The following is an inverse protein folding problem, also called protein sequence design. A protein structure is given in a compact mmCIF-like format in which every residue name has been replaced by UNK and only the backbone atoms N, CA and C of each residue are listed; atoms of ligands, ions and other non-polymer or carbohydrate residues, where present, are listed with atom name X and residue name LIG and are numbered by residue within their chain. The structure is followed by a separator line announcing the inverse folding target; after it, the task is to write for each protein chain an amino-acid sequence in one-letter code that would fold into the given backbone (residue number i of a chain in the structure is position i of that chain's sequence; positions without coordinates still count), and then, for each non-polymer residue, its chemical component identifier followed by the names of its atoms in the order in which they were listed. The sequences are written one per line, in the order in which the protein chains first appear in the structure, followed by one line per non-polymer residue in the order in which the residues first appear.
data_IF_957216290224
#
_entry.id   IF_957216290224
#
_cell.length_a   1.000
_cell.length_b   1.000
_cell.length_c   1.000
_cell.angle_alpha   90.00
_cell.angle_beta   90.00
_cell.angle_gamma   90.00
#
_symmetry.space_group_name_H-M   'P 1'
#
loop_
_entity.id
_entity.type
_entity.pdbx_description
1 polymer ?
#
# COMPACT_ATOMS: atom_id res chain seq x y z
N UNK A 1 4.04 -24.80 -7.79
CA UNK A 1 4.25 -25.80 -6.22
C UNK A 1 3.03 -26.23 -5.70
N UNK A 2 2.91 -26.92 -5.04
CA UNK A 2 1.89 -26.86 -4.11
C UNK A 2 1.38 -25.76 -3.47
N UNK A 3 2.53 -24.70 -2.75
CA UNK A 3 2.35 -23.77 -2.12
C UNK A 3 1.89 -22.90 -2.73
N UNK A 4 2.46 -22.74 -4.34
CA UNK A 4 1.79 -21.69 -4.97
C UNK A 4 -0.23 -22.39 -5.62
N UNK A 5 -0.55 -23.15 -5.46
CA UNK A 5 -1.64 -23.82 -5.48
C UNK A 5 -2.64 -23.88 -4.60
N UNK A 6 -1.85 -23.71 -3.32
CA UNK A 6 -2.66 -23.97 -2.18
C UNK A 6 -2.69 -22.82 -1.42
N UNK A 7 -1.85 -21.54 -0.94
CA UNK A 7 -1.99 -20.51 -0.71
C UNK A 7 -3.41 -20.02 -0.89
N UNK A 8 -4.03 -19.86 -1.51
CA UNK A 8 -5.76 -19.62 -1.34
C UNK A 8 -6.01 -19.69 0.15
N UNK A 9 -6.26 -21.01 -0.19
CA UNK A 9 -6.65 -21.64 1.08
C UNK A 9 -6.30 -21.30 2.32
N UNK A 10 -5.22 -21.27 2.30
CA UNK A 10 -4.32 -20.87 3.56
C UNK A 10 -4.43 -19.47 4.15
N UNK A 11 -4.85 -18.64 2.87
CA UNK A 11 -5.26 -17.02 3.42
C UNK A 11 -6.40 -17.09 3.74
N UNK A 12 -7.38 -18.03 2.94
CA UNK A 12 -8.62 -18.47 3.73
C UNK A 12 -9.18 -18.58 5.10
N UNK A 13 -8.30 -19.41 5.52
CA UNK A 13 -8.07 -19.93 6.98
C UNK A 13 -7.86 -19.35 7.81
N UNK A 14 -6.54 -17.87 7.77
CA UNK A 14 -6.10 -16.62 8.17
C UNK A 14 -7.23 -15.45 8.58
N UNK A 15 -7.96 -15.68 7.37
CA UNK A 15 -9.42 -14.87 7.30
C UNK A 15 -10.50 -15.61 8.54
N UNK A 16 -10.75 -16.69 8.19
CA UNK A 16 -11.78 -17.07 8.89
C UNK A 16 -11.23 -17.76 10.45
N UNK A 17 -9.75 -17.55 10.53
CA UNK A 17 -9.42 -18.05 11.95
C UNK A 17 -10.20 -17.20 12.99
N UNK A 18 -9.92 -15.94 12.95
CA UNK A 18 -10.60 -14.77 13.66
C UNK A 18 -12.04 -14.35 13.60
N UNK A 19 -12.56 -15.22 12.33
CA UNK A 19 -13.99 -15.03 12.44
C UNK A 19 -13.95 -13.53 11.65
N UNK A 20 -13.15 -12.88 10.67
CA UNK A 20 -13.33 -11.43 10.34
C UNK A 20 -14.13 -11.26 9.71
N UNK A 21 -14.78 -10.04 10.56
CA UNK A 21 -16.59 -9.36 9.32
C UNK A 21 -15.72 -8.75 8.60
N UNK A 22 -14.51 -7.57 8.26
CA UNK A 22 -14.04 -6.91 7.66
C UNK A 22 -12.61 -6.90 6.98
N UNK A 23 -12.17 -7.38 5.82
CA UNK A 23 -11.06 -7.43 5.55
C UNK A 23 -10.15 -6.47 4.50
N UNK A 24 -9.17 -5.54 5.02
CA UNK A 24 -8.80 -4.63 4.16
C UNK A 24 -7.81 -5.06 2.86
N UNK A 25 -8.18 -4.94 1.65
CA UNK A 25 -7.24 -6.34 0.74
C UNK A 25 -7.17 -5.11 -0.67
N UNK A 26 -6.06 -5.33 -1.31
CA UNK A 26 -6.09 -5.03 -2.54
C UNK A 26 -6.41 -5.55 -3.48
N UNK A 27 -7.47 -4.51 -4.52
CA UNK A 27 -8.49 -5.14 -5.35
C UNK A 27 -7.88 -6.74 -6.68
N UNK A 28 -6.82 -6.87 -6.73
CA UNK A 28 -5.79 -8.14 -7.08
C UNK A 28 -6.27 -9.69 -5.95
N UNK A 29 -6.47 -9.18 -4.62
CA UNK A 29 -6.91 -10.19 -3.65
C UNK A 29 -8.59 -10.56 -3.26
N UNK A 30 -9.22 -9.73 -5.06
CA UNK A 30 -10.76 -10.12 -4.40
C UNK A 30 -11.28 -11.38 -4.48
N UNK A 31 -10.57 -12.34 -5.88
CA UNK A 31 -10.49 -13.84 -6.16
C UNK A 31 -10.47 -14.60 -5.02
N UNK A 32 -9.66 -14.29 -4.20
CA UNK A 32 -9.49 -15.05 -2.95
C UNK A 32 -10.75 -14.60 -1.70
N UNK A 33 -10.72 -13.35 -1.62
CA UNK A 33 -12.44 -13.35 -0.93
C UNK A 33 -13.46 -13.78 -1.04
N UNK A 34 -13.78 -13.89 -2.49
CA UNK A 34 -14.73 -14.54 -3.19
C UNK A 34 -14.72 -16.44 -2.63
N UNK A 35 -13.16 -16.71 -2.84
CA UNK A 35 -12.96 -18.23 -2.96
C UNK A 35 -13.10 -18.16 -1.22
N UNK A 36 -12.69 -17.36 -0.31
CA UNK A 36 -13.01 -17.57 1.17
C UNK A 36 -15.09 -17.75 1.25
N UNK A 37 -15.31 -16.62 0.91
CA UNK A 37 -16.83 -16.80 0.89
C UNK A 37 -17.44 -18.26 0.32
N UNK A 38 -16.62 -18.66 -0.47
CA UNK A 38 -17.28 -19.98 -1.06
C UNK A 38 -17.03 -21.39 0.49
N UNK A 39 -15.86 -21.12 0.78
CA UNK A 39 -15.41 -22.05 1.80
C UNK A 39 -16.28 -21.59 3.08
N UNK A 40 -16.63 -20.98 3.10
CA UNK A 40 -17.42 -20.18 4.46
C UNK A 40 -18.73 -21.03 4.52
N UNK A 41 -19.35 -20.55 3.48
CA UNK A 41 -21.00 -21.20 3.02
C UNK A 41 -20.50 -22.87 3.10
N UNK A 42 -19.98 -23.08 2.28
CA UNK A 42 -20.02 -24.52 2.04
C UNK A 42 -19.73 -25.09 3.60
N UNK A 43 -18.72 -24.69 4.50
CA UNK A 43 -18.51 -25.15 5.66
C UNK A 43 -19.50 -24.94 6.58
N UNK A 44 -20.52 -24.28 6.17
CA UNK A 44 -21.58 -24.02 7.64
C UNK A 44 -22.37 -24.81 6.75
N UNK A 45 -22.85 -25.10 5.67
CA UNK A 45 -23.85 -26.23 4.99
C UNK A 45 -23.59 -27.23 5.51
N UNK A 46 -22.36 -27.63 5.95
CA UNK A 46 -21.75 -29.36 6.16
C UNK A 46 -21.84 -29.50 7.84
N UNK A 47 -21.64 -28.56 8.20
CA UNK A 47 -21.09 -28.57 9.97
C UNK A 47 -22.44 -27.88 10.45
N UNK A 48 -22.32 -26.50 10.41
CA UNK A 48 -23.24 -25.88 11.18
C UNK A 48 -22.20 -23.98 10.88
N UNK A 49 -23.50 -23.40 11.12
CA UNK A 49 -23.35 -22.22 10.82
C UNK A 49 -22.86 -21.25 11.97
N UNK A 50 -21.20 -21.35 11.81
CA UNK A 50 -20.36 -21.36 13.04
C UNK A 50 -19.50 -19.75 12.01
N UNK A 51 -19.13 -20.06 10.88
CA UNK A 51 -18.34 -19.33 10.37
C UNK A 51 -18.87 -17.71 9.57
N UNK A 52 -18.20 -16.61 9.76
CA UNK A 52 -19.13 -15.20 9.03
C UNK A 52 -18.55 -15.51 7.73
N UNK A 53 -19.09 -14.60 6.69
CA UNK A 53 -18.79 -14.24 5.48
C UNK A 53 -17.89 -12.98 5.16
N UNK A 54 -16.83 -12.86 5.19
CA UNK A 54 -15.81 -11.49 5.45
C UNK A 54 -16.22 -11.16 4.50
N UNK A 55 -16.24 -9.51 4.68
CA UNK A 55 -16.35 -8.47 3.42
C UNK A 55 -15.26 -7.91 3.42
N UNK A 56 -15.03 -7.58 1.79
CA UNK A 56 -13.67 -6.66 2.05
C UNK A 56 -13.73 -5.25 1.82
N UNK A 57 -12.56 -4.54 2.01
CA UNK A 57 -12.66 -2.99 2.32
C UNK A 57 -11.61 -2.57 1.08
N UNK A 58 -12.11 -1.97 0.22
CA UNK A 58 -10.60 -1.72 -0.87
C UNK A 58 -10.51 -0.34 -0.01
N UNK A 59 -9.23 0.16 -0.45
CA UNK A 59 -8.75 1.56 -0.60
C UNK A 59 -9.25 2.44 -1.77
N UNK A 60 -9.40 3.99 -1.50
CA UNK A 60 -9.85 4.45 -2.60
C UNK A 60 -8.47 4.76 -3.90
N UNK A 61 -6.67 3.92 -3.26
CA UNK A 61 -6.37 4.04 -4.04
C UNK A 61 -5.64 2.50 -4.41
N UNK A 62 -6.10 2.44 -5.51
CA UNK A 62 -6.27 0.75 -5.80
C UNK A 62 -5.14 0.08 -6.45
N UNK A 63 -4.24 1.18 -7.02
CA UNK A 63 -2.74 0.72 -7.66
C UNK A 63 -1.78 1.79 -7.82
N UNK A 64 -0.62 1.76 -6.90
CA UNK A 64 0.59 2.82 -7.31
C UNK A 64 1.34 2.19 -8.25
N UNK A 65 1.56 2.83 -9.61
CA UNK A 65 2.64 2.55 -10.08
C UNK A 65 4.32 2.40 -9.27
N UNK A 66 4.92 1.38 -10.31
CA UNK A 66 6.71 1.58 -9.91
C UNK A 66 6.76 3.36 -10.72
N UNK A 67 8.13 3.68 -9.80
CA UNK A 67 8.57 5.34 -10.51
C UNK A 67 9.14 5.48 -11.34
N UNK A 68 9.39 4.61 -12.04
CA UNK A 68 10.10 3.94 -13.57
C UNK A 68 8.71 4.23 -14.46
N UNK A 69 7.35 4.15 -13.83
CA UNK A 69 6.09 4.12 -15.13
C UNK A 69 5.69 2.81 -15.24
N UNK A 70 6.30 1.93 -14.80
CA UNK A 70 5.71 0.29 -15.33
C UNK A 70 4.43 0.16 -13.92
N UNK A 71 3.49 -0.70 -14.41
CA UNK A 71 2.42 -0.72 -14.23
C UNK A 71 2.64 -1.48 -12.87
N UNK A 72 3.91 -2.39 -12.64
CA UNK A 72 4.15 -2.89 -11.52
C UNK A 72 5.36 -2.81 -10.85
N UNK A 73 4.92 -1.91 -9.57
CA UNK A 73 5.87 -1.96 -8.59
C UNK A 73 5.93 -3.58 -8.06
N UNK A 74 7.68 -3.52 -7.82
CA UNK A 74 8.16 -4.91 -7.23
C UNK A 74 9.85 -4.73 -6.80
N UNK A 75 9.90 -5.25 -5.75
CA UNK A 75 11.57 -4.93 -4.95
C UNK A 75 12.47 -5.23 -6.00
N UNK A 76 12.54 -6.52 -6.59
CA UNK A 76 13.57 -6.65 -8.04
C UNK A 76 13.69 -5.65 -9.04
N UNK A 77 12.54 -4.82 -8.87
CA UNK A 77 12.47 -3.44 -9.77
C UNK A 77 13.30 -2.39 -9.50
N UNK A 78 13.62 -2.39 -8.10
CA UNK A 78 13.94 -1.00 -7.27
C UNK A 78 12.99 0.01 -8.04
N UNK A 79 12.21 -0.17 -8.45
CA UNK A 79 11.26 0.97 -8.26
C UNK A 79 10.06 1.81 -7.15
N UNK A 80 10.46 1.34 -6.21
CA UNK A 80 9.40 1.19 -5.06
C UNK A 80 9.87 1.96 -3.83
N UNK A 81 9.37 3.15 -3.21
CA UNK A 81 9.72 3.66 -2.20
C UNK A 81 8.63 2.40 -0.94
N UNK A 82 10.03 2.46 0.23
CA UNK A 82 10.03 1.44 1.20
C UNK A 82 9.18 2.86 1.96
N UNK A 83 8.74 1.75 3.54
CA UNK A 83 8.30 2.45 4.36
C UNK A 83 9.61 2.66 5.06
N UNK A 84 10.62 1.95 5.41
CA UNK A 84 12.11 1.86 5.87
C UNK A 84 12.95 2.80 4.49
N UNK A 85 13.03 3.09 3.89
CA UNK A 85 13.80 4.46 3.43
C UNK A 85 13.22 5.73 4.04
N UNK A 86 15.40 5.84 4.09
CA UNK A 86 15.43 7.26 5.34
C UNK A 86 14.47 8.39 3.92
N UNK A 87 15.10 9.87 4.96
CA UNK A 87 14.17 10.65 3.78
C UNK A 87 14.85 10.94 2.92
N UNK A 88 16.58 11.21 2.55
CA UNK A 88 17.52 11.55 1.30
C UNK A 88 17.08 10.31 0.35
N UNK A 89 17.00 8.77 0.87
CA UNK A 89 16.64 7.85 -0.03
C UNK A 89 15.34 8.13 -1.04
N UNK A 90 14.09 8.12 0.02
CA UNK A 90 12.77 9.16 -0.58
C UNK A 90 13.19 10.11 -1.68
N UNK A 91 13.97 11.36 -1.38
CA UNK A 91 14.15 12.01 -2.10
C UNK A 91 14.75 12.25 -3.18
N UNK A 92 15.61 11.14 -3.09
CA UNK A 92 16.82 10.42 -4.53
C UNK A 92 15.73 9.43 -5.36
N UNK A 93 15.02 8.74 -4.61
CA UNK A 93 14.32 8.24 -5.73
C UNK A 93 12.71 9.08 -6.13
N UNK A 94 12.18 9.88 -5.73
CA UNK A 94 11.57 10.90 -5.93
C UNK A 94 12.15 11.58 -7.45
N UNK A 95 13.59 11.90 -7.18
CA UNK A 95 14.47 12.96 -8.16
C UNK A 95 14.23 12.00 -9.31
N UNK A 96 14.37 10.27 -9.34
CA UNK A 96 14.41 10.06 -10.44
C UNK A 96 13.07 9.21 -10.92
N UNK A 97 12.57 9.73 -10.49
CA UNK A 97 10.63 9.21 -11.04
C UNK A 97 10.29 9.80 -12.30
N UNK A 98 9.88 8.62 -13.16
CA UNK A 98 9.54 9.44 -14.30
C UNK A 98 8.04 10.43 -14.76
N UNK A 99 8.12 11.33 -15.58
CA UNK A 99 7.03 12.74 -15.56
C UNK A 99 7.03 12.08 -17.09
N UNK A 100 6.35 13.35 -17.27
CA UNK A 100 5.52 13.69 -18.44
C UNK A 100 6.65 13.66 -19.75
N UNK A 101 6.80 12.72 -20.79
CA UNK A 101 7.85 12.66 -21.56
C UNK A 101 8.12 14.18 -22.46
N UNK A 102 6.91 14.64 -22.83
CA UNK A 102 6.15 15.73 -23.93
C UNK A 102 6.98 17.22 -23.12
N UNK A 103 7.47 17.14 -21.88
CA UNK A 103 8.02 18.48 -21.06
C UNK A 103 9.21 18.31 -20.91
N UNK A 104 9.86 19.24 -22.36
CA UNK A 104 11.42 19.15 -22.36
C UNK A 104 11.70 20.05 -21.41
N UNK A 105 11.11 21.70 -21.41
CA UNK A 105 10.91 22.94 -20.44
C UNK A 105 10.56 23.10 -19.31
N UNK A 106 10.88 23.68 -18.24
CA UNK A 106 10.35 23.82 -17.18
C UNK A 106 8.85 24.83 -17.58
N UNK A 107 8.78 25.79 -18.38
CA UNK A 107 7.57 26.30 -18.91
C UNK A 107 6.80 25.99 -19.69
N UNK A 108 6.95 24.61 -19.83
CA UNK A 108 6.06 23.97 -20.77
C UNK A 108 5.10 23.87 -20.42
N UNK A 109 3.74 23.79 -20.50
CA UNK A 109 2.72 23.02 -20.13
C UNK A 109 3.11 21.56 -20.37
N UNK A 110 2.45 20.75 -19.19
CA UNK A 110 2.77 19.76 -18.64
C UNK A 110 1.19 18.75 -19.09
N UNK A 111 1.04 17.39 -18.89
CA UNK A 111 0.17 16.57 -19.10
C UNK A 111 -0.12 15.44 -17.47
N UNK A 112 -0.58 16.01 -16.56
CA UNK A 112 -0.58 15.41 -15.35
C UNK A 112 -1.43 14.03 -15.69
N UNK A 113 -1.95 13.41 -16.12
CA UNK A 113 -2.55 12.10 -16.46
C UNK A 113 -1.82 11.13 -16.47
N UNK A 114 -0.57 11.58 -17.68
CA UNK A 114 0.51 10.72 -18.03
C UNK A 114 1.54 10.84 -17.37
N UNK A 115 1.83 11.75 -16.10
CA UNK A 115 3.16 11.71 -15.41
C UNK A 115 2.71 10.96 -14.03
N UNK A 116 3.48 9.98 -13.54
CA UNK A 116 3.91 9.17 -12.65
C UNK A 116 3.97 10.09 -11.10
N UNK A 117 4.52 11.08 -11.12
CA UNK A 117 4.85 11.82 -10.29
C UNK A 117 3.24 12.57 -9.80
N UNK A 118 2.54 13.15 -10.53
CA UNK A 118 1.28 13.64 -10.25
C UNK A 118 0.20 12.45 -9.69
N UNK A 119 0.22 11.24 -10.69
CA UNK A 119 -0.52 9.71 -9.86
C UNK A 119 -0.06 9.77 -8.12
N UNK A 120 1.02 10.12 -7.98
CA UNK A 120 1.71 10.12 -6.26
C UNK A 120 1.06 10.96 -5.73
N UNK A 121 1.09 12.23 -6.29
CA UNK A 121 0.34 13.41 -5.77
C UNK A 121 -1.27 13.48 -5.39
N UNK A 122 -2.38 12.57 -6.45
CA UNK A 122 -3.39 12.61 -6.65
C UNK A 122 -3.18 11.45 -5.13
N UNK A 123 -2.53 10.63 -4.30
CA UNK A 123 -3.02 9.51 -3.57
C UNK A 123 -2.12 10.66 -1.91
N UNK A 124 -1.22 11.25 -1.85
CA UNK A 124 -0.36 11.62 -0.85
C UNK A 124 -0.20 12.95 -0.78
N UNK A 125 -1.16 13.89 -1.65
CA UNK A 125 -1.27 15.41 -1.54
C UNK A 125 -2.87 15.89 -2.28
N UNK A 126 -3.80 15.06 -1.56
CA UNK A 126 -5.44 15.05 -2.42
C UNK A 126 -5.83 16.28 -2.14
N UNK A 127 -5.50 17.34 -0.94
CA UNK A 127 -5.83 18.50 -1.02
C UNK A 127 -5.30 19.27 -1.90
N UNK A 128 -4.03 19.61 -2.21
CA UNK A 128 -3.29 20.52 -3.43
C UNK A 128 -3.64 19.95 -4.58
N UNK A 129 -3.74 18.74 -4.88
CA UNK A 129 -3.82 17.62 -6.22
C UNK A 129 -4.30 18.50 -7.41
N UNK A 130 -5.57 19.22 -7.63
CA UNK A 130 -6.36 19.75 -8.02
C UNK A 130 -5.51 21.24 -8.89
N UNK A 131 -5.11 21.87 -7.44
CA UNK A 131 -3.56 22.90 -8.08
C UNK A 131 -2.79 22.43 -8.67
N UNK A 132 -1.78 21.46 -8.16
CA UNK A 132 -0.97 20.78 -8.58
C UNK A 132 -1.18 20.51 -10.12
N UNK A 133 -2.10 20.15 -10.56
CA UNK A 133 -2.81 20.01 -12.08
C UNK A 133 -2.31 20.43 -12.55
N UNK A 134 -3.56 21.94 -12.27
CA UNK A 134 -3.58 23.20 -12.85
C UNK A 134 -2.17 24.13 -13.07
N UNK A 135 -1.46 24.26 -11.93
CA UNK A 135 0.04 24.74 -12.26
C UNK A 135 0.65 24.05 -13.66
N UNK A 136 0.70 22.08 -13.22
CA UNK A 136 1.59 21.63 -14.17
C UNK A 136 0.75 21.98 -15.94
N UNK A 137 -0.39 21.91 -15.73
CA UNK A 137 -0.69 22.32 -17.05
C UNK A 137 -0.54 23.43 -17.70
N UNK A 138 -0.43 24.80 -17.17
CA UNK A 138 0.14 26.10 -17.05
C UNK A 138 1.37 26.13 -17.63
N UNK A 139 2.06 25.52 -17.27
CA UNK A 139 3.46 25.25 -17.18
C UNK A 139 4.28 26.69 -15.91
N UNK A 140 3.43 26.62 -15.27
CA UNK A 140 4.27 27.81 -14.13
C UNK A 140 4.50 26.66 -12.76
N UNK A 141 4.45 25.48 -12.88
CA UNK A 141 5.85 24.63 -12.04
C UNK A 141 6.23 23.89 -12.46
N UNK A 142 7.79 23.59 -12.70
CA UNK A 142 8.46 22.67 -12.91
C UNK A 142 8.70 21.40 -12.08
N UNK A 143 8.90 20.36 -13.25
CA UNK A 143 9.11 19.24 -12.74
C UNK A 143 9.83 18.98 -11.63
N UNK A 144 10.84 19.89 -11.12
CA UNK A 144 11.88 19.74 -10.14
C UNK A 144 11.31 20.03 -8.94
N UNK A 145 10.34 21.42 -8.86
CA UNK A 145 9.70 21.98 -8.20
C UNK A 145 8.15 21.13 -7.42
N UNK A 146 7.60 20.31 -8.63
CA UNK A 146 6.70 19.03 -8.19
C UNK A 146 7.24 18.10 -7.55
N UNK A 147 8.26 17.63 -7.71
CA UNK A 147 9.00 16.25 -6.79
C UNK A 147 9.18 16.70 -5.57
N UNK A 148 9.69 17.80 -5.44
CA UNK A 148 9.84 18.35 -4.00
C UNK A 148 8.96 18.84 -3.01
N UNK A 149 8.03 19.24 -3.83
CA UNK A 149 6.24 19.27 -2.87
C UNK A 149 6.04 17.77 -2.65
N UNK A 150 6.26 16.45 -3.49
CA UNK A 150 5.51 15.60 -3.31
C UNK A 150 6.59 14.58 -2.04
N UNK A 151 7.73 15.39 -2.26
CA UNK A 151 9.55 14.43 -1.18
C UNK A 151 8.78 15.14 -0.30
N UNK A 152 8.59 16.13 0.01
CA UNK A 152 8.24 16.93 1.43
C UNK A 152 6.91 15.84 2.00
N UNK A 153 6.17 15.71 1.40
CA UNK A 153 4.45 14.85 1.55
C UNK A 153 4.73 13.56 1.85
N UNK A 154 5.58 12.69 1.40
CA UNK A 154 5.99 11.57 1.48
C UNK A 154 6.46 11.35 2.65
N UNK A 155 7.56 12.41 2.80
CA UNK A 155 8.47 12.62 4.15
C UNK A 155 7.81 12.71 5.42
N UNK A 156 6.61 13.96 5.61
CA UNK A 156 5.69 13.91 6.69
C UNK A 156 4.94 12.76 6.82
N UNK A 157 4.96 11.92 5.89
CA UNK A 157 3.57 10.70 6.00
C UNK A 157 4.81 9.59 6.71
N UNK A 158 6.14 9.53 6.18
CA UNK A 158 7.03 8.22 6.67
C UNK A 158 7.53 8.67 8.16
N UNK A 159 7.47 10.27 8.23
CA UNK A 159 8.32 10.15 9.83
C UNK A 159 8.48 9.45 10.88
N UNK A 160 6.79 9.42 11.21
CA UNK A 160 6.32 8.65 12.08
C UNK A 160 6.30 7.00 12.14
N UNK A 161 6.26 6.42 11.23
CA UNK A 161 6.69 5.48 10.98
C UNK A 161 8.64 4.98 11.51
N UNK A 162 9.29 5.87 10.70
CA UNK A 162 10.63 5.87 10.90
C UNK A 162 10.93 6.04 12.57
N UNK A 163 10.59 7.10 13.03
CA UNK A 163 10.51 6.80 14.69
C UNK A 163 9.98 5.90 15.44
N UNK A 164 8.77 5.50 14.87
CA UNK A 164 8.58 4.57 15.36
C UNK A 164 9.24 3.43 15.37
N UNK A 165 9.79 3.02 14.30
CA UNK A 165 11.11 1.95 13.57
C UNK A 165 12.02 2.30 14.77
N UNK A 166 12.72 3.32 14.45
CA UNK A 166 14.05 3.36 15.60
C UNK A 166 13.62 2.84 17.17
N UNK A 167 12.35 3.62 17.97
CA UNK A 167 12.00 2.90 19.40
C UNK A 167 12.40 1.44 19.35
N UNK A 168 11.49 0.71 18.43
CA UNK A 168 11.25 -0.57 18.51
C UNK A 168 12.88 -1.04 18.23
N UNK A 169 13.30 -1.01 17.02
CA UNK A 169 14.36 -1.40 17.09
C UNK A 169 15.29 -1.14 18.22
N UNK A 170 15.40 -0.20 19.03
CA UNK A 170 16.12 -0.44 20.58
C UNK A 170 15.81 -0.82 21.95
N UNK A 171 14.19 -1.25 21.48
CA UNK A 171 13.38 -1.85 22.81
C UNK A 171 13.12 -3.44 22.12
N UNK A 172 13.66 -4.38 21.80
CA UNK A 172 13.50 -5.43 21.20
C UNK A 172 12.94 -6.84 21.80
N UNK A 173 13.25 -6.22 23.38
CA UNK A 173 12.19 -7.14 24.67
C UNK A 173 10.71 -6.37 24.33
N UNK A 174 10.09 -5.46 24.43
CA UNK A 174 9.10 -4.74 24.18
C UNK A 174 8.40 -5.53 22.71
N UNK A 175 9.22 -5.40 21.60
CA UNK A 175 8.70 -6.47 20.61
C UNK A 175 8.31 -7.97 21.12
N UNK A 176 9.06 -8.38 21.83
CA UNK A 176 9.13 -9.88 21.97
C UNK A 176 7.41 -10.23 23.41
N UNK A 177 7.49 -9.13 23.61
CA UNK A 177 6.24 -9.20 24.32
C UNK A 177 5.10 -8.72 24.05
N UNK A 178 4.92 -8.21 23.05
CA UNK A 178 3.93 -7.26 22.38
C UNK A 178 3.89 -8.83 21.16
N UNK A 179 5.09 -9.75 21.03
CA UNK A 179 4.45 -10.93 19.96
C UNK A 179 3.78 -12.32 20.74
N UNK A 180 4.30 -12.54 22.00
CA UNK A 180 4.22 -13.72 22.95
C UNK A 180 2.77 -13.22 23.41
N UNK A 181 2.43 -11.52 23.81
CA UNK A 181 1.04 -11.54 24.36
C UNK A 181 -0.21 -11.47 23.31
N UNK A 182 0.27 -11.09 22.10
CA UNK A 182 -0.32 -11.02 21.24
C UNK A 182 -0.89 -12.66 20.79
N UNK A 183 -0.20 -13.37 20.31
CA UNK A 183 0.06 -15.19 20.32
C UNK A 183 -1.00 -16.07 21.19
N UNK A 184 -0.60 -15.18 22.44
CA UNK A 184 -1.62 -15.76 23.67
C UNK A 184 -2.86 -15.72 23.21
N UNK A 185 -3.50 -14.39 22.95
CA UNK A 185 -4.64 -14.28 22.84
C UNK A 185 -5.03 -14.37 21.26
N UNK A 186 -3.86 -14.34 20.70
CA UNK A 186 -4.75 -15.45 19.17
C UNK A 186 -5.05 -16.97 19.02
N UNK A 187 -4.52 -17.62 19.82
CA UNK A 187 -4.48 -18.79 20.24
C UNK A 187 -6.01 -19.32 21.38
N UNK A 188 -6.10 -18.24 21.73
CA UNK A 188 -7.56 -18.35 22.48
C UNK A 188 -8.75 -18.18 22.01
N UNK A 189 -8.62 -16.79 20.81
CA UNK A 189 -9.56 -16.54 19.95
C UNK A 189 -10.03 -18.26 19.30
N UNK A 190 -8.79 -18.62 18.74
CA UNK A 190 -8.78 -19.72 17.74
C UNK A 190 -9.16 -21.64 18.55
N UNK A 191 -9.04 -20.99 19.51
CA UNK A 191 -9.72 -22.48 20.26
C UNK A 191 -11.01 -22.66 20.57
N UNK A 192 -12.11 -21.27 20.44
CA UNK A 192 -12.84 -21.47 20.50
C UNK A 192 -14.00 -21.60 19.44
#
# INVERSE_FOLDING_TARGET
TYGFLGYPVSQSADITFCNADLVPVGEDQLPHMELTRKLVRRFNEMYAPVLKEPQHMLSSCSRLMGLDGNAKMGKSLGNAIYLADSADEVARKVKTAVTDPARIKASDPGHPEVCVVNKYHQTFTPAEYDNICEMCRQGSIGCVACKKMLTASLNNLLNPFREKRAYYEAHRDEVRDIISTGTAKACEIGSE
#
